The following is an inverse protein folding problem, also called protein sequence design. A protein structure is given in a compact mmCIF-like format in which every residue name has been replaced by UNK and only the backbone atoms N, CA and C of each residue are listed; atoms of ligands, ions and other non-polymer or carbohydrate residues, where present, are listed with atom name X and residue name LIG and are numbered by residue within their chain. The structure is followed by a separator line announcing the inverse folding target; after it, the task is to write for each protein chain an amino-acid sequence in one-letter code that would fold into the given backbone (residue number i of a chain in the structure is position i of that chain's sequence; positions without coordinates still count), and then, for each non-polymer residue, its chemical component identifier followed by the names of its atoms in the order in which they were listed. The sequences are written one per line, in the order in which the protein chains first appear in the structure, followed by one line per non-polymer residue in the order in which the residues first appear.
data_IF_857880440837
#
_entry.id   IF_857880440837
#
_cell.length_a   1.000
_cell.length_b   1.000
_cell.length_c   1.000
_cell.angle_alpha   90.00
_cell.angle_beta   90.00
_cell.angle_gamma   90.00
#
_symmetry.space_group_name_H-M   'P 1'
#
loop_
_entity.id
_entity.type
_entity.pdbx_description
1 polymer ?
#
# COMPACT_ATOMS: atom_id res chain seq x y z
N UNK A 1 -48.33 5.60 -9.62
CA UNK A 1 -46.98 6.11 -9.55
C UNK A 1 -45.86 5.40 -8.77
N UNK A 2 -45.10 4.14 -9.06
CA UNK A 2 -44.60 3.45 -7.77
C UNK A 2 -43.21 4.39 -7.78
N UNK A 3 -42.83 4.40 -6.85
CA UNK A 3 -41.57 5.12 -6.77
C UNK A 3 -40.29 3.95 -6.77
N UNK A 4 -39.86 3.96 -7.56
CA UNK A 4 -38.88 2.85 -7.89
C UNK A 4 -37.23 3.37 -6.70
N UNK A 5 -37.26 2.12 -5.89
CA UNK A 5 -36.15 2.98 -5.36
C UNK A 5 -34.94 2.51 -6.23
N UNK A 6 -34.05 3.67 -6.60
CA UNK A 6 -32.85 3.13 -7.02
C UNK A 6 -32.16 2.52 -6.03
N UNK A 7 -31.40 1.50 -6.05
CA UNK A 7 -30.41 0.88 -5.15
C UNK A 7 -28.87 1.18 -5.36
N UNK A 8 -29.10 2.56 -4.76
CA UNK A 8 -27.41 2.87 -4.93
C UNK A 8 -26.81 1.61 -4.25
N UNK A 9 -25.87 0.86 -5.02
CA UNK A 9 -24.76 0.22 -5.06
C UNK A 9 -23.65 0.75 -3.87
N UNK A 10 -23.19 0.86 -3.04
CA UNK A 10 -22.08 1.00 -2.37
C UNK A 10 -21.36 1.13 -3.81
N UNK A 11 -20.77 2.00 -3.97
CA UNK A 11 -19.15 2.23 -4.72
C UNK A 11 -18.30 2.07 -3.81
N UNK A 12 -17.60 0.74 -4.62
CA UNK A 12 -16.47 0.38 -3.88
C UNK A 12 -15.21 1.54 -3.01
N UNK A 13 -15.72 1.72 -2.33
CA UNK A 13 -14.90 3.17 -1.36
C UNK A 13 -13.35 2.48 -2.09
N UNK A 14 -12.60 2.92 -2.96
CA UNK A 14 -10.86 2.75 -3.36
C UNK A 14 -10.23 2.95 -1.98
N UNK A 15 -9.15 1.95 -1.86
CA UNK A 15 -8.73 2.13 -1.01
C UNK A 15 -6.68 2.33 -1.87
N UNK A 16 -6.82 3.42 -0.18
CA UNK A 16 -5.51 4.54 -1.11
C UNK A 16 -4.57 3.57 -0.26
N UNK A 17 -3.29 2.93 -1.31
CA UNK A 17 -2.34 2.23 -0.97
C UNK A 17 -0.94 3.47 -1.06
N UNK A 18 -0.37 3.59 -0.15
CA UNK A 18 1.53 3.99 -0.70
C UNK A 18 2.37 3.10 -0.21
N UNK A 19 3.57 2.81 -1.48
CA UNK A 19 4.35 2.15 -1.78
C UNK A 19 5.78 2.43 -1.68
N UNK A 20 6.20 1.10 -1.22
CA UNK A 20 7.71 1.93 -0.90
C UNK A 20 8.40 0.59 -1.74
N UNK A 21 9.44 1.26 -2.77
CA UNK A 21 10.02 0.50 -3.88
C UNK A 21 11.50 0.90 -4.31
N UNK A 22 11.66 0.18 -5.41
CA UNK A 22 12.66 0.64 -6.24
C UNK A 22 12.54 0.68 -7.64
N UNK A 23 13.12 2.21 -8.39
CA UNK A 23 12.91 2.21 -9.69
C UNK A 23 11.18 2.97 -9.81
N UNK A 24 10.94 4.08 -9.20
CA UNK A 24 9.38 4.73 -9.20
C UNK A 24 9.47 4.92 -10.62
N UNK A 25 9.94 4.76 -11.66
CA UNK A 25 9.84 5.20 -12.65
C UNK A 25 8.71 3.92 -13.34
N UNK A 26 9.39 2.77 -12.78
CA UNK A 26 8.81 1.07 -13.42
C UNK A 26 7.38 1.28 -12.04
N UNK A 27 7.65 1.36 -10.87
CA UNK A 27 6.23 0.98 -10.03
C UNK A 27 5.44 2.48 -10.31
N UNK A 28 5.10 3.41 -10.66
CA UNK A 28 4.52 4.31 -11.24
C UNK A 28 3.69 3.69 -11.87
N UNK A 29 3.79 2.62 -13.09
CA UNK A 29 3.42 2.07 -14.22
C UNK A 29 2.49 0.69 -13.99
N UNK A 30 3.59 0.00 -13.15
CA UNK A 30 3.57 -1.48 -13.20
C UNK A 30 1.98 -1.58 -11.89
N UNK A 31 2.40 -0.47 -10.57
CA UNK A 31 1.54 -1.06 -9.54
C UNK A 31 0.09 -0.80 -9.89
N UNK A 32 -0.07 0.43 -10.78
CA UNK A 32 -1.93 0.59 -11.08
C UNK A 32 -2.05 -0.36 -12.46
N UNK A 33 -1.48 -0.74 -12.89
CA UNK A 33 -1.70 -1.99 -14.02
C UNK A 33 -1.68 -3.25 -13.50
N UNK A 34 -1.41 -3.04 -12.38
CA UNK A 34 -1.54 -4.76 -11.58
C UNK A 34 -2.23 -4.68 -10.71
N UNK A 35 -2.87 -3.61 -10.19
CA UNK A 35 -4.38 -3.48 -9.15
C UNK A 35 -5.31 -3.67 -9.99
N UNK A 36 -5.33 -2.98 -11.65
CA UNK A 36 -6.68 -2.97 -12.21
C UNK A 36 -6.83 -4.60 -13.27
N UNK A 37 -5.63 -5.23 -13.53
CA UNK A 37 -5.62 -6.10 -13.88
C UNK A 37 -6.42 -7.14 -13.46
N UNK A 38 -6.29 -7.48 -11.93
CA UNK A 38 -6.91 -8.50 -10.57
C UNK A 38 -8.20 -7.50 -10.33
N UNK A 39 -8.87 -6.57 -10.92
CA UNK A 39 -9.95 -5.99 -10.56
C UNK A 39 -10.10 -5.72 -9.04
N UNK A 40 -9.08 -4.77 -8.68
CA UNK A 40 -8.85 -4.78 -6.92
C UNK A 40 -9.35 -3.21 -6.69
N UNK A 41 -10.28 -3.03 -5.43
CA UNK A 41 -9.75 -1.65 -4.91
C UNK A 41 -9.07 -0.92 -4.74
N UNK A 42 -7.56 -1.18 -5.37
CA UNK A 42 -6.35 -0.50 -4.74
C UNK A 42 -6.44 0.48 -5.44
N UNK A 43 -5.84 1.74 -4.81
CA UNK A 43 -5.45 2.67 -6.09
C UNK A 43 -4.13 2.92 -5.00
N UNK A 44 -3.10 3.28 -6.19
CA UNK A 44 -1.86 3.30 -5.49
C UNK A 44 -2.09 5.45 -5.58
N UNK A 45 -1.90 6.26 -4.35
CA UNK A 45 -1.81 7.25 -4.09
C UNK A 45 -0.53 7.52 -4.29
N UNK A 46 0.76 7.45 -3.74
CA UNK A 46 2.09 7.63 -3.94
C UNK A 46 2.83 6.42 -4.04
N UNK A 47 4.45 6.70 -4.62
CA UNK A 47 5.37 5.58 -4.48
C UNK A 47 6.62 6.28 -4.50
N UNK A 48 7.23 6.06 -3.00
CA UNK A 48 8.55 6.33 -2.48
C UNK A 48 9.55 5.48 -2.87
N UNK A 49 10.30 6.41 -3.82
CA UNK A 49 11.66 5.60 -3.88
C UNK A 49 12.87 5.04 -3.00
N UNK A 50 13.41 3.88 -2.76
CA UNK A 50 14.34 3.79 -1.76
C UNK A 50 15.79 4.45 -2.76
N UNK A 51 16.32 3.96 -3.88
CA UNK A 51 17.71 4.48 -4.17
C UNK A 51 17.72 5.98 -5.24
N UNK A 52 16.95 5.55 -6.57
CA UNK A 52 16.85 6.47 -7.55
C UNK A 52 16.68 7.92 -7.67
N UNK A 53 15.72 8.25 -6.65
CA UNK A 53 15.37 9.61 -6.88
C UNK A 53 15.80 10.60 -6.17
N UNK A 54 15.91 11.97 -6.14
CA UNK A 54 16.22 13.28 -5.75
C UNK A 54 15.56 13.24 -4.32
N UNK A 55 16.02 14.13 -3.05
CA UNK A 55 15.55 13.94 -2.02
C UNK A 55 14.03 14.10 -1.93
N UNK A 56 12.87 14.44 -2.20
CA UNK A 56 11.76 14.71 -2.06
C UNK A 56 11.07 13.04 -2.36
N UNK A 57 11.11 12.81 -2.91
CA UNK A 57 10.83 11.38 -3.37
C UNK A 57 11.75 10.38 -2.70
N UNK A 58 12.47 10.02 -2.33
CA UNK A 58 13.40 9.34 -1.71
C UNK A 58 13.21 8.90 -0.27
N UNK A 59 12.84 7.62 0.24
CA UNK A 59 12.84 7.19 1.44
C UNK A 59 14.05 7.89 2.28
N UNK A 60 12.93 8.55 3.51
CA UNK A 60 13.39 8.92 4.68
C UNK A 60 11.82 8.42 5.56
N UNK A 61 12.30 8.61 6.81
CA UNK A 61 11.06 7.94 8.10
C UNK A 61 10.27 9.11 7.62
N UNK A 62 11.69 10.55 8.12
CA UNK A 62 10.48 11.84 8.11
C UNK A 62 9.46 12.09 6.40
N UNK A 63 9.92 12.17 5.14
CA UNK A 63 8.99 11.93 4.17
C UNK A 63 7.38 10.94 4.06
N UNK A 64 8.59 9.54 4.39
CA UNK A 64 7.10 8.55 4.59
C UNK A 64 5.96 9.25 5.64
N UNK A 65 6.22 9.64 6.72
CA UNK A 65 5.80 10.46 7.72
C UNK A 65 4.80 11.13 6.94
N UNK A 66 5.63 12.55 6.28
CA UNK A 66 5.32 13.75 5.92
C UNK A 66 4.02 13.21 4.62
N UNK A 67 4.03 12.21 4.18
CA UNK A 67 3.20 11.64 2.39
C UNK A 67 2.11 10.78 3.53
N UNK A 68 1.86 10.27 4.44
CA UNK A 68 1.42 9.48 5.25
C UNK A 68 -0.06 10.68 5.89
N UNK A 69 0.33 11.37 6.42
CA UNK A 69 0.01 12.53 7.24
C UNK A 69 -1.24 13.75 6.09
N UNK A 70 -0.65 13.94 4.83
CA UNK A 70 -0.94 14.41 4.29
C UNK A 70 -2.32 14.26 3.12
N UNK A 71 -1.48 13.01 2.65
CA UNK A 71 -2.34 12.37 1.75
C UNK A 71 -4.15 11.95 1.78
N UNK A 72 -4.77 12.84 0.61
CA UNK A 72 -6.43 12.17 0.90
C UNK A 72 -6.46 11.48 -0.39
N UNK A 73 -7.26 10.59 -0.33
CA UNK A 73 -7.77 9.79 1.17
C UNK A 73 -6.85 9.37 1.68
N UNK A 74 -6.93 9.20 3.19
CA UNK A 74 -6.41 8.65 3.78
C UNK A 74 -5.72 7.26 3.27
N UNK A 75 -4.02 6.88 3.70
CA UNK A 75 -3.82 5.59 3.11
C UNK A 75 -4.07 4.84 4.26
N UNK A 76 -4.69 3.86 3.52
CA UNK A 76 -5.01 2.36 4.73
C UNK A 76 -4.15 0.95 4.30
N UNK A 77 -3.60 0.98 3.50
CA UNK A 77 -2.45 0.25 3.17
C UNK A 77 -1.27 0.91 2.74
N UNK A 78 -0.02 0.21 3.06
CA UNK A 78 1.16 0.46 3.26
C UNK A 78 2.00 -0.81 2.61
N UNK A 79 2.84 -0.74 1.26
CA UNK A 79 3.33 -2.12 0.48
C UNK A 79 4.86 -1.44 0.75
N UNK A 80 5.71 -2.39 1.59
CA UNK A 80 7.21 -2.44 1.47
C UNK A 80 7.65 -3.63 0.36
N UNK A 81 8.04 -3.08 -0.85
CA UNK A 81 8.50 -3.93 -1.76
C UNK A 81 9.29 -4.37 -1.70
N UNK A 82 9.91 -5.30 -2.21
CA UNK A 82 10.71 -6.69 -2.36
C UNK A 82 12.35 -6.34 -2.71
N UNK A 83 12.30 -5.09 -3.13
CA UNK A 83 13.92 -4.15 -3.12
C UNK A 83 14.37 -3.44 -2.10
N UNK A 84 13.34 -3.33 -0.74
CA UNK A 84 13.85 -2.66 -0.03
C UNK A 84 14.44 -3.83 0.83
N UNK A 85 16.06 -3.37 1.54
CA UNK A 85 16.46 -4.16 2.75
C UNK A 85 15.53 -4.76 3.80
N UNK A 86 15.59 -5.58 3.99
CA UNK A 86 14.39 -6.03 5.32
C UNK A 86 15.15 -5.38 6.49
N UNK A 87 16.37 -5.01 6.90
CA UNK A 87 16.45 -4.50 7.92
C UNK A 87 16.17 -3.39 8.15
N UNK A 88 15.48 -2.20 7.21
CA UNK A 88 14.61 -0.97 7.24
C UNK A 88 13.14 -1.26 7.60
N UNK A 89 12.56 -2.97 7.32
CA UNK A 89 11.16 -2.85 7.81
C UNK A 89 10.92 -2.36 9.41
N UNK A 90 11.55 -2.96 10.38
CA UNK A 90 11.19 -2.27 11.52
C UNK A 90 10.99 -0.43 12.12
N UNK A 91 11.59 -0.10 11.12
CA UNK A 91 11.83 1.64 10.77
C UNK A 91 10.31 2.09 10.01
N UNK A 92 10.31 1.33 8.64
CA UNK A 92 9.02 1.80 8.19
C UNK A 92 7.98 1.80 8.91
N UNK A 93 7.59 0.46 9.59
CA UNK A 93 6.86 0.04 10.20
C UNK A 93 6.09 0.93 11.86
N UNK A 94 7.38 0.97 12.20
CA UNK A 94 7.26 2.03 13.37
C UNK A 94 6.44 3.73 12.37
N UNK A 95 7.02 4.07 11.80
CA UNK A 95 6.13 5.51 11.14
C UNK A 95 4.86 5.27 10.70
N UNK A 96 4.29 3.39 10.31
CA UNK A 96 3.43 3.39 9.99
C UNK A 96 2.39 3.16 10.62
N UNK A 97 2.79 2.64 12.27
CA UNK A 97 2.13 2.83 13.04
C UNK A 97 1.46 3.78 13.77
N UNK A 98 2.65 4.86 14.07
CA UNK A 98 2.79 5.69 14.49
C UNK A 98 1.52 6.70 13.98
N UNK A 99 1.55 6.79 12.35
CA UNK A 99 0.43 7.09 11.12
C UNK A 99 -1.13 6.54 11.97
N UNK A 100 -0.91 5.34 11.75
CA UNK A 100 -2.12 4.81 12.37
C UNK A 100 -3.01 4.95 13.68
N UNK A 101 -1.87 5.07 14.85
CA UNK A 101 -2.37 5.57 16.22
C UNK A 101 -3.12 6.94 16.42
N UNK A 102 -1.80 7.97 15.75
CA UNK A 102 -2.04 9.31 15.31
C UNK A 102 -3.47 10.09 14.38
N UNK A 103 -3.56 9.64 13.11
CA UNK A 103 -4.16 10.11 12.78
C UNK A 103 -5.16 9.02 11.84
N UNK A 104 -5.20 8.49 11.82
CA UNK A 104 -6.40 6.98 11.72
C UNK A 104 -7.23 6.88 12.77
N UNK A 105 -6.41 6.50 14.15
CA UNK A 105 -7.74 6.30 15.35
C UNK A 105 -7.89 7.49 15.77
N UNK A 106 -8.13 8.91 15.45
CA UNK A 106 -8.65 9.66 15.50
C UNK A 106 -9.55 9.85 14.66
N UNK A 107 -9.09 10.23 13.03
CA UNK A 107 -10.67 10.11 11.73
C UNK A 107 -11.60 9.06 11.92
N UNK A 108 -11.29 7.93 11.72
CA UNK A 108 -12.12 6.37 11.89
C UNK A 108 -12.24 6.17 13.82
N UNK A 109 -12.46 6.79 14.33
CA UNK A 109 -12.44 6.32 16.02
C UNK A 109 -14.45 6.07 16.16
N UNK A 110 -14.85 6.29 15.37
CA UNK A 110 -16.57 6.16 15.09
C UNK A 110 -16.85 4.70 14.68
N UNK A 111 -15.97 4.00 13.59
CA UNK A 111 -16.48 3.03 12.92
C UNK A 111 -15.30 1.89 13.53
N UNK A 112 -14.45 2.12 14.09
CA UNK A 112 -13.50 1.27 14.15
C UNK A 112 -12.63 0.74 13.19
N UNK A 113 -12.73 1.74 11.67
CA UNK A 113 -11.86 1.29 10.50
C UNK A 113 -10.68 1.30 10.48
N UNK A 114 -10.21 2.16 11.40
CA UNK A 114 -8.30 1.93 11.69
C UNK A 114 -8.05 0.42 11.76
N UNK A 115 -8.72 -0.34 12.39
CA UNK A 115 -8.24 -1.69 12.95
C UNK A 115 -8.29 -2.49 11.43
N UNK A 116 -8.71 -1.60 10.26
CA UNK A 116 -8.56 -2.88 9.04
C UNK A 116 -7.49 -3.03 8.12
N UNK A 117 -6.26 -1.85 8.55
CA UNK A 117 -5.50 -1.37 8.11
C UNK A 117 -3.68 -2.19 8.03
N UNK A 118 -3.43 -2.29 7.00
CA UNK A 118 -2.08 -3.03 6.52
C UNK A 118 -0.98 -2.69 6.41
N UNK A 119 0.02 -3.76 6.69
CA UNK A 119 1.32 -3.11 5.97
C UNK A 119 2.04 -4.31 5.42
N UNK A 120 1.94 -4.78 4.22
CA UNK A 120 2.63 -5.44 3.59
C UNK A 120 4.58 -5.48 3.65
N UNK A 121 5.11 -6.39 4.14
CA UNK A 121 6.30 -5.98 4.54
C UNK A 121 6.83 -7.71 3.48
N UNK A 122 6.95 -7.25 1.97
CA UNK A 122 7.45 -8.13 1.53
C UNK A 122 8.79 -8.61 1.11
N UNK A 123 10.24 -7.40 1.47
CA UNK A 123 11.73 -8.11 2.07
C UNK A 123 11.63 -9.24 2.83
N UNK A 124 10.38 -9.60 3.80
CA UNK A 124 10.92 -10.71 4.93
C UNK A 124 10.56 -12.31 4.52
N UNK A 125 9.66 -11.90 2.89
CA UNK A 125 9.89 -13.33 2.28
C UNK A 125 10.45 -13.45 1.17
N UNK A 126 10.25 -12.38 -0.01
CA UNK A 126 10.62 -12.32 -1.35
C UNK A 126 11.91 -10.78 -1.45
N UNK A 127 13.02 -10.67 -0.18
CA UNK A 127 13.72 -9.75 -0.77
C UNK A 127 15.02 -9.89 -2.22
N UNK A 128 15.23 -9.02 -2.58
CA UNK A 128 15.91 -8.91 -3.59
C UNK A 128 16.55 -7.60 -3.49
N UNK A 129 18.05 -7.53 -3.63
CA UNK A 129 19.10 -7.05 -3.17
C UNK A 129 19.19 -6.34 -4.99
N UNK A 130 18.64 -4.90 -5.76
CA UNK A 130 19.00 -4.34 -6.46
C UNK A 130 20.43 -3.87 -6.72
N UNK A 131 21.31 -4.24 -6.10
CA UNK A 131 22.46 -3.96 -6.06
C UNK A 131 23.40 -5.05 -7.49
N UNK A 132 22.78 -6.18 -7.47
CA UNK A 132 23.05 -7.61 -7.64
C UNK A 132 22.33 -8.12 -9.55
N UNK A 133 20.82 -7.25 -9.42
CA UNK A 133 20.22 -7.19 -10.75
C UNK A 133 19.20 -6.26 -10.26
N UNK A 134 18.40 -5.84 -11.17
CA UNK A 134 17.03 -5.47 -11.09
C UNK A 134 16.24 -6.05 -10.14
N UNK A 135 15.32 -5.94 -9.98
CA UNK A 135 14.07 -6.64 -9.17
C UNK A 135 12.71 -7.10 -9.96
N UNK A 136 12.61 -8.52 -9.99
CA UNK A 136 11.86 -8.54 -11.10
C UNK A 136 10.49 -8.28 -10.80
N UNK A 137 9.79 -8.06 -12.15
CA UNK A 137 8.37 -7.69 -12.03
C UNK A 137 7.05 -8.82 -11.88
N UNK A 138 7.39 -10.07 -12.06
CA UNK A 138 6.84 -11.47 -11.90
C UNK A 138 7.25 -12.24 -11.45
N UNK A 139 7.66 -12.65 -9.90
CA UNK A 139 7.82 -13.46 -9.27
C UNK A 139 7.33 -14.12 -8.61
N UNK A 140 5.77 -13.74 -8.05
CA UNK A 140 4.80 -14.30 -7.29
C UNK A 140 4.53 -13.40 -5.78
N UNK A 141 5.65 -12.73 -5.45
CA UNK A 141 5.80 -11.50 -4.62
C UNK A 141 4.03 -10.99 -4.56
N UNK A 142 3.57 -10.24 -5.96
CA UNK A 142 1.95 -10.22 -6.40
C UNK A 142 0.78 -10.59 -5.30
N UNK A 143 0.99 -11.78 -5.30
CA UNK A 143 0.20 -12.89 -4.54
C UNK A 143 0.08 -12.98 -2.93
N UNK A 144 1.80 -12.65 -2.24
CA UNK A 144 1.60 -12.26 -1.17
C UNK A 144 1.01 -11.00 -0.62
N UNK A 145 1.30 -10.19 -1.84
CA UNK A 145 0.74 -8.40 -1.25
C UNK A 145 -0.53 -8.33 -1.06
N UNK A 146 -1.51 -9.21 -2.32
CA UNK A 146 -2.48 -9.43 -2.37
C UNK A 146 -3.38 -10.27 -1.45
N UNK A 147 -2.79 -11.29 -0.55
CA UNK A 147 -3.08 -12.19 0.42
C UNK A 147 -3.03 -11.04 1.71
N UNK A 148 -2.10 -10.26 1.79
CA UNK A 148 -1.43 -9.52 2.79
C UNK A 148 -3.41 -8.36 2.82
N UNK A 149 -3.20 -7.51 1.33
CA UNK A 149 -4.23 -6.92 1.39
C UNK A 149 -5.67 -7.26 1.27
N UNK A 150 -5.78 -8.51 0.62
CA UNK A 150 -7.21 -9.03 0.84
C UNK A 150 -7.95 -9.42 1.79
N UNK A 151 -6.68 -10.36 3.23
CA UNK A 151 -6.99 -10.62 4.77
C UNK A 151 -7.72 -9.08 5.32
N UNK A 152 -7.71 -8.41 5.21
CA UNK A 152 -8.09 -6.57 5.55
C UNK A 152 -9.00 -6.09 5.16
N UNK A 153 -9.52 -6.26 3.46
CA UNK A 153 -10.14 -5.29 2.53
C UNK A 153 -11.15 -6.24 1.90
N UNK A 154 -10.77 -7.92 1.36
CA UNK A 154 -11.33 -8.60 0.95
C UNK A 154 -11.37 -9.79 1.31
N UNK A 155 -11.73 -10.33 2.14
CA UNK A 155 -11.46 -11.67 3.18
C UNK A 155 -11.89 -12.82 2.71
N UNK A 156 -12.88 -12.21 1.74
CA UNK A 156 -13.87 -13.29 0.84
C UNK A 156 -13.37 -13.78 -0.14
N UNK A 157 -11.56 -13.30 -0.59
CA UNK A 157 -11.09 -13.63 -1.80
C UNK A 157 -10.11 -14.90 -1.23
N UNK A 158 -9.83 -15.65 -1.63
CA UNK A 158 -8.83 -16.59 -1.35
C UNK A 158 -7.77 -16.64 -2.48
N UNK A 159 -6.56 -16.91 -2.21
CA UNK A 159 -5.31 -16.56 -3.28
C UNK A 159 -4.43 -18.28 -3.12
N UNK A 160 -5.34 -19.50 -2.98
CA UNK A 160 -4.55 -21.00 -2.98
C UNK A 160 -3.83 -20.99 -4.16
#
# INVERSE_FOLDING_TARGET
MLAMSSSTSPESSSISVVVIGWGRENGIIFMPRLFKEHKTPYVMTAMIDFVETLEPYRYSPKNLGAILHNLHPRPRALVIGIAVPPALVPEITGVWNEYIDTVLKEEFKENDEWKKNVCSTLPLTHYVDPSVGKPPMDMGWEREMFKHLDAAFRPEVSWE
#
